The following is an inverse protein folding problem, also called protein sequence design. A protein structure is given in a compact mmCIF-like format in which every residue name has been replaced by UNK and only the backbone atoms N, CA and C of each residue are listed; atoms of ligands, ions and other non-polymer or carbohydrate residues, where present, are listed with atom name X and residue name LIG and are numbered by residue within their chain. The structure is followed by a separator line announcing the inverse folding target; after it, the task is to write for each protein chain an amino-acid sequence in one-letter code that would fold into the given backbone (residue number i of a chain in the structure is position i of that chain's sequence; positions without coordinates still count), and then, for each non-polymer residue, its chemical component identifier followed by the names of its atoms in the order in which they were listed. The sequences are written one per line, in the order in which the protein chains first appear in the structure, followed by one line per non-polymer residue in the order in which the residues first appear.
data_IF_782554929366
#
_entry.id   IF_782554929366
#
_cell.length_a   1.000
_cell.length_b   1.000
_cell.length_c   1.000
_cell.angle_alpha   90.00
_cell.angle_beta   90.00
_cell.angle_gamma   90.00
#
_symmetry.space_group_name_H-M   'P 1'
#
loop_
_entity.id
_entity.type
_entity.pdbx_description
1 polymer ?
#
# COMPACT_ATOMS: atom_id res chain seq x y z
N UNK A 1 15.25 3.64 21.88
CA UNK A 1 13.78 2.77 21.16
C UNK A 1 13.40 3.60 20.24
N UNK A 2 14.33 3.70 19.24
CA UNK A 2 13.52 4.10 17.86
C UNK A 2 14.08 4.07 16.73
N UNK A 3 14.93 3.61 17.06
CA UNK A 3 16.13 3.29 15.40
C UNK A 3 15.55 2.29 14.50
N UNK A 4 14.36 1.64 14.76
CA UNK A 4 13.68 0.68 14.04
C UNK A 4 12.79 1.27 12.97
N UNK A 5 12.48 2.73 13.00
CA UNK A 5 11.18 3.15 12.08
C UNK A 5 12.05 3.61 10.94
N UNK A 6 12.19 3.25 9.84
CA UNK A 6 12.90 3.73 8.28
C UNK A 6 11.94 4.78 8.01
N UNK A 7 12.61 5.75 7.81
CA UNK A 7 12.02 6.88 7.03
C UNK A 7 12.40 6.97 5.42
N UNK A 8 11.58 6.91 4.60
CA UNK A 8 12.12 6.49 3.42
C UNK A 8 10.99 7.22 2.47
N UNK A 9 11.52 7.97 1.06
CA UNK A 9 10.91 8.89 0.07
C UNK A 9 10.39 8.00 -1.18
N UNK A 10 9.41 8.20 -1.63
CA UNK A 10 9.27 7.17 -3.02
C UNK A 10 8.86 8.06 -3.95
N UNK A 11 8.72 7.76 -5.24
CA UNK A 11 8.42 9.09 -6.17
C UNK A 11 7.06 8.31 -6.67
N UNK A 12 6.01 9.63 -7.22
CA UNK A 12 4.93 9.12 -7.67
C UNK A 12 4.74 7.86 -8.66
N UNK A 13 4.00 6.96 -8.30
CA UNK A 13 3.35 5.68 -9.31
C UNK A 13 4.86 4.83 -8.63
N UNK A 14 5.52 4.57 -7.81
CA UNK A 14 6.33 3.67 -7.03
C UNK A 14 5.03 2.50 -6.38
N UNK A 15 5.86 1.54 -6.92
CA UNK A 15 4.72 0.28 -6.29
C UNK A 15 5.69 -0.63 -5.27
N UNK A 16 4.71 -0.29 -3.88
CA UNK A 16 5.10 -0.39 -2.73
C UNK A 16 4.99 -1.96 -2.66
N UNK A 17 3.88 -2.63 -3.32
CA UNK A 17 3.47 -4.41 -3.14
C UNK A 17 2.67 -4.44 -4.47
N UNK A 18 3.50 -5.50 -5.02
CA UNK A 18 2.19 -6.36 -6.01
C UNK A 18 1.09 -7.32 -5.79
N UNK A 19 0.28 -7.44 -6.64
CA UNK A 19 -0.25 -8.70 -6.20
C UNK A 19 0.18 -9.90 -6.16
N UNK A 20 0.16 -10.92 -5.57
CA UNK A 20 0.66 -11.73 -5.31
C UNK A 20 1.64 -11.81 -4.26
N UNK A 21 2.58 -10.76 -3.91
CA UNK A 21 3.63 -10.85 -2.63
C UNK A 21 3.20 -10.74 -1.57
N UNK A 22 4.04 -11.42 -0.52
CA UNK A 22 3.71 -11.29 0.71
C UNK A 22 4.37 -10.55 1.38
N UNK A 23 3.34 -9.71 2.03
CA UNK A 23 3.89 -8.29 2.83
C UNK A 23 4.37 -8.37 3.99
N UNK A 24 5.87 -8.12 3.86
CA UNK A 24 6.97 -8.22 4.97
C UNK A 24 6.79 -6.75 5.38
N UNK A 25 5.97 -5.44 4.71
CA UNK A 25 6.39 -3.96 5.52
C UNK A 25 5.24 -4.00 5.62
N UNK A 26 4.80 -2.75 6.93
CA UNK A 26 3.69 -1.87 6.89
C UNK A 26 4.34 -0.50 6.67
N UNK A 27 3.02 0.55 6.18
CA UNK A 27 3.74 1.80 5.54
C UNK A 27 2.71 3.00 6.67
N UNK A 28 3.05 4.05 6.94
CA UNK A 28 2.23 5.12 7.73
C UNK A 28 2.77 6.76 6.81
N UNK A 29 1.94 6.88 6.13
CA UNK A 29 1.77 8.11 5.09
C UNK A 29 2.03 9.43 6.44
N UNK A 30 3.30 9.97 5.73
CA UNK A 30 3.92 11.05 6.93
C UNK A 30 3.53 12.36 4.91
N UNK A 31 3.37 11.96 4.29
CA UNK A 31 3.06 13.50 3.26
C UNK A 31 2.71 12.58 2.16
N UNK A 32 1.66 12.88 0.84
CA UNK A 32 0.92 12.64 -0.05
C UNK A 32 0.13 11.53 0.26
N UNK A 33 -0.25 10.69 -0.47
CA UNK A 33 -0.96 9.54 -0.84
C UNK A 33 -1.02 8.54 -1.43
N UNK A 34 -0.99 6.92 -0.60
CA UNK A 34 -0.65 6.06 -1.07
C UNK A 34 -2.27 5.65 -1.67
N UNK A 35 -2.51 4.46 -2.98
CA UNK A 35 -3.72 4.05 -3.31
C UNK A 35 -3.72 2.56 -3.26
N UNK A 36 -4.59 1.56 -2.98
CA UNK A 36 -4.57 0.35 -3.84
C UNK A 36 -5.67 0.13 -4.43
N UNK A 37 -5.10 -0.97 -5.12
CA UNK A 37 -5.66 -0.99 -6.27
C UNK A 37 -5.58 -2.57 -6.84
N UNK A 38 -6.32 -3.59 -7.28
CA UNK A 38 -5.88 -4.34 -8.14
C UNK A 38 -6.04 -4.36 -9.38
N UNK A 39 -5.37 -5.64 -10.35
CA UNK A 39 -5.27 -5.33 -11.49
C UNK A 39 -6.04 -6.70 -12.37
N UNK A 40 -6.77 -6.47 -13.19
CA UNK A 40 -7.92 -7.88 -13.55
C UNK A 40 -7.56 -8.00 -15.00
N UNK A 41 -7.99 -9.20 -15.35
CA UNK A 41 -6.93 -9.73 -16.57
C UNK A 41 -6.64 -9.07 -17.72
N UNK A 42 -7.23 -7.99 -18.32
CA UNK A 42 -6.92 -7.09 -19.17
C UNK A 42 -5.72 -5.91 -18.97
N UNK A 43 -5.29 -5.98 -17.83
CA UNK A 43 -4.57 -5.02 -17.44
C UNK A 43 -5.26 -4.09 -16.77
N UNK A 44 -6.41 -3.69 -16.52
CA UNK A 44 -7.10 -2.73 -15.97
C UNK A 44 -7.16 -2.56 -14.31
N UNK A 45 -6.52 -1.44 -13.98
CA UNK A 45 -6.48 -1.12 -12.60
C UNK A 45 -7.77 -0.46 -11.91
N UNK A 46 -8.43 -1.32 -10.75
CA UNK A 46 -9.26 -0.71 -10.38
C UNK A 46 -9.19 -0.07 -8.97
N UNK A 47 -8.77 1.11 -8.50
CA UNK A 47 -8.60 1.30 -7.55
C UNK A 47 -9.60 1.52 -6.34
N UNK A 48 -9.98 0.59 -4.87
CA UNK A 48 -10.57 0.85 -3.96
C UNK A 48 -10.43 1.28 -2.70
N UNK A 49 -9.36 1.63 -2.58
CA UNK A 49 -8.74 2.66 -1.12
C UNK A 49 -7.66 3.56 -1.50
N UNK A 50 -8.04 4.84 -0.72
CA UNK A 50 -6.77 5.95 -0.48
C UNK A 50 -6.56 6.33 0.76
N UNK A 51 -5.26 6.44 1.35
CA UNK A 51 -4.91 6.35 2.55
C UNK A 51 -4.01 7.87 2.29
N UNK A 52 -4.60 8.84 2.53
CA UNK A 52 -4.05 10.17 3.06
C UNK A 52 -2.92 9.94 3.90
N UNK A 53 -2.25 11.45 4.32
CA UNK A 53 -1.49 11.90 5.30
C UNK A 53 -2.42 11.54 6.93
N UNK A 54 -1.13 10.83 7.54
CA UNK A 54 -2.12 10.45 8.87
C UNK A 54 -2.58 9.08 8.91
N UNK A 55 -2.31 8.29 7.87
CA UNK A 55 -3.23 6.66 7.49
C UNK A 55 -2.54 5.94 7.90
N UNK A 56 -2.44 4.50 8.35
CA UNK A 56 -1.30 3.26 8.24
C UNK A 56 -2.21 3.18 6.42
N UNK A 57 -1.12 1.93 6.69
CA UNK A 57 -1.10 1.46 4.95
C UNK A 57 -1.11 -0.17 5.18
N UNK A 58 -1.44 -1.27 5.30
CA UNK A 58 -1.30 -2.65 6.24
C UNK A 58 -2.00 -3.49 4.70
N UNK A 59 -1.60 -4.45 4.33
CA UNK A 59 -2.30 -5.72 4.06
C UNK A 59 -3.63 -5.78 4.87
N UNK A 60 -4.84 -5.67 4.66
CA UNK A 60 -5.89 -6.14 5.02
C UNK A 60 -6.25 -7.37 5.04
N UNK A 61 -6.28 -8.10 6.19
CA UNK A 61 -6.20 -9.68 6.42
C UNK A 61 -8.15 -9.49 5.56
N UNK A 62 -8.47 -10.29 5.13
CA UNK A 62 -10.35 -10.14 6.05
C UNK A 62 -11.53 -10.15 4.64
N UNK A 63 -10.55 -9.43 3.05
CA UNK A 63 -11.71 -9.34 2.05
C UNK A 63 -11.76 -9.90 1.27
N UNK A 64 -10.99 -11.30 0.78
CA UNK A 64 -11.10 -12.35 -0.17
C UNK A 64 -11.34 -14.28 0.21
N UNK A 65 -11.52 -14.32 1.67
CA UNK A 65 -12.38 -15.88 1.68
C UNK A 65 -13.60 -15.31 1.57
N UNK A 66 -13.99 -16.13 0.26
CA UNK A 66 -15.39 -16.58 0.11
C UNK A 66 -15.85 -15.31 -1.16
#
# INVERSE_FOLDING_TARGET
MIAHILVTSYKKGTVLLKQGDIAGKCYFVLKGCVRQYTVVGDGRKTTYNFFPEGKPVMKRQGWFEN
#
